data_IF_561929802245
#
_entry.id   IF_561929802245
#
_cell.length_a   1.000
_cell.length_b   1.000
_cell.length_c   1.000
_cell.angle_alpha   90.00
_cell.angle_beta   90.00
_cell.angle_gamma   90.00
#
_symmetry.space_group_name_H-M   'P 1'
#
loop_
_entity.id
_entity.type
_entity.pdbx_description
1 polymer ?
#
# COMPACT_ATOMS: atom_id res chain seq x y z
N UNK A 1 -8.66 28.21 3.70
CA UNK A 1 -8.00 27.31 3.00
C UNK A 1 -7.86 25.87 3.24
N UNK A 2 -7.90 24.76 3.14
CA UNK A 2 -7.71 23.54 3.89
C UNK A 2 -6.43 23.39 3.36
N UNK A 3 -5.88 22.87 4.56
CA UNK A 3 -3.87 22.80 4.80
C UNK A 3 -4.01 21.42 3.63
N UNK A 4 -2.69 21.50 3.13
CA UNK A 4 -2.17 20.50 2.06
C UNK A 4 -1.72 19.13 3.02
N UNK A 5 -1.67 17.90 2.59
CA UNK A 5 -1.22 16.95 3.71
C UNK A 5 0.55 16.46 2.85
N UNK A 6 1.13 16.51 3.84
CA UNK A 6 2.26 16.15 3.84
C UNK A 6 2.66 14.15 3.85
N UNK A 7 1.63 13.83 4.74
CA UNK A 7 1.44 12.37 4.76
C UNK A 7 1.36 12.06 3.12
N UNK A 8 2.41 10.92 2.36
CA UNK A 8 2.37 10.70 1.63
C UNK A 8 3.35 11.41 -0.02
N UNK A 9 3.96 12.30 0.71
CA UNK A 9 5.04 13.01 -0.78
C UNK A 9 6.15 12.23 -0.05
N UNK A 10 7.02 12.35 -1.77
CA UNK A 10 8.33 11.40 -1.67
C UNK A 10 8.78 12.24 -1.31
N UNK A 11 10.43 12.00 -0.79
CA UNK A 11 11.49 12.94 -0.39
C UNK A 11 12.00 14.41 -1.31
N UNK A 12 11.55 14.22 -2.73
CA UNK A 12 11.28 15.24 -4.00
C UNK A 12 10.56 16.29 -3.41
N UNK A 13 9.01 15.53 -3.49
CA UNK A 13 8.01 16.59 -3.26
C UNK A 13 7.83 17.29 -1.64
N UNK A 14 8.86 16.40 -0.85
CA UNK A 14 9.00 17.60 0.31
C UNK A 14 9.87 18.77 -0.05
N UNK A 15 11.10 18.27 -0.97
CA UNK A 15 11.84 19.23 -1.13
C UNK A 15 11.23 20.27 -2.10
N UNK A 16 10.37 20.35 -3.19
CA UNK A 16 9.50 21.19 -3.18
C UNK A 16 9.13 22.12 -2.60
N UNK A 17 8.37 21.59 -1.46
CA UNK A 17 7.11 21.86 -0.28
C UNK A 17 8.49 22.84 0.74
N UNK A 18 9.72 22.72 0.62
CA UNK A 18 10.47 23.58 1.22
C UNK A 18 10.93 24.54 0.87
N UNK A 19 11.18 24.37 -0.57
CA UNK A 19 11.55 25.47 -1.34
C UNK A 19 11.21 26.20 -1.80
N UNK A 20 9.57 26.10 -1.86
CA UNK A 20 8.33 26.65 -1.92
C UNK A 20 8.05 27.76 -0.49
N UNK A 21 8.60 27.83 -0.11
CA UNK A 21 8.82 28.01 1.55
C UNK A 21 9.68 28.84 1.59
N UNK A 22 11.25 28.97 0.81
CA UNK A 22 12.02 29.33 0.90
C UNK A 22 13.37 29.00 2.17
N UNK A 23 12.76 27.35 2.67
CA UNK A 23 13.41 26.79 3.82
C UNK A 23 14.92 26.41 3.24
N UNK A 24 15.75 26.09 3.97
CA UNK A 24 17.26 25.64 3.67
C UNK A 24 16.68 23.78 3.40
N UNK A 25 17.80 23.57 2.01
CA UNK A 25 17.36 22.41 1.64
C UNK A 25 17.38 21.12 2.51
N UNK A 26 18.26 21.38 3.74
CA UNK A 26 18.11 20.08 4.52
C UNK A 26 16.39 19.99 5.51
N UNK A 27 15.51 20.47 5.78
CA UNK A 27 14.58 20.93 6.00
C UNK A 27 13.71 19.80 5.48
N UNK A 28 13.76 19.50 4.22
CA UNK A 28 12.93 18.13 3.67
C UNK A 28 13.28 16.74 4.13
N UNK A 29 14.72 16.41 4.54
CA UNK A 29 15.19 15.51 4.83
C UNK A 29 14.87 15.42 6.56
N UNK A 30 14.97 16.70 6.91
CA UNK A 30 14.05 16.07 8.83
C UNK A 30 12.89 16.28 8.83
N UNK A 31 12.08 16.73 8.03
CA UNK A 31 10.34 16.34 7.56
C UNK A 31 10.43 15.00 7.54
N UNK A 32 11.19 14.77 6.41
CA UNK A 32 11.11 13.17 6.35
C UNK A 32 11.62 11.92 7.49
N UNK A 33 12.31 12.32 8.17
CA UNK A 33 12.64 11.58 9.18
C UNK A 33 11.86 11.97 10.33
N UNK A 34 11.19 12.81 10.60
CA UNK A 34 10.20 13.20 11.40
C UNK A 34 9.00 12.56 11.18
N UNK A 35 8.09 12.61 9.59
CA UNK A 35 7.02 12.35 9.34
C UNK A 35 6.93 10.34 9.63
N UNK A 36 7.84 10.05 8.62
CA UNK A 36 8.43 8.71 8.69
C UNK A 36 9.34 7.68 9.02
N UNK A 37 10.08 8.54 10.01
CA UNK A 37 10.54 7.22 10.83
C UNK A 37 10.16 7.24 12.63
N UNK A 38 9.90 8.32 12.65
CA UNK A 38 9.81 9.40 14.02
C UNK A 38 8.06 8.94 14.30
N UNK A 39 6.78 9.27 12.99
CA UNK A 39 5.76 9.11 13.09
C UNK A 39 4.85 9.83 13.70
N UNK A 40 5.92 11.10 13.90
CA UNK A 40 5.32 12.62 14.28
C UNK A 40 3.97 13.38 13.56
N UNK A 41 3.14 13.61 14.00
CA UNK A 41 1.96 14.58 13.29
C UNK A 41 2.14 15.81 13.43
N UNK A 42 2.91 16.50 14.92
CA UNK A 42 2.96 17.88 14.92
C UNK A 42 4.05 18.44 14.86
N UNK A 43 3.78 19.51 13.46
CA UNK A 43 5.32 20.31 13.65
C UNK A 43 5.84 20.39 15.02
N UNK A 44 5.28 20.84 15.67
CA UNK A 44 5.78 21.55 17.03
C UNK A 44 7.01 20.62 18.10
N UNK A 45 6.63 19.21 17.73
CA UNK A 45 7.58 18.45 18.20
C UNK A 45 9.05 17.88 17.36
N UNK A 46 8.45 18.97 16.26
CA UNK A 46 10.38 18.53 15.34
C UNK A 46 11.08 19.45 15.77
N UNK A 47 11.85 19.09 16.77
CA UNK A 47 12.91 19.98 17.36
C UNK A 47 14.50 21.18 16.91
N UNK A 48 14.51 20.23 15.41
CA UNK A 48 15.21 20.12 15.08
C UNK A 48 15.04 21.22 13.69
N UNK A 49 13.71 21.68 13.87
CA UNK A 49 13.32 22.79 12.92
C UNK A 49 13.37 23.51 13.78
N UNK A 50 13.51 24.95 12.63
CA UNK A 50 13.63 26.85 13.28
C UNK A 50 12.19 26.75 13.52
N UNK A 51 12.40 27.57 14.33
CA UNK A 51 10.77 28.46 14.95
C UNK A 51 9.89 28.68 13.74
N UNK A 52 10.71 30.25 13.24
CA UNK A 52 10.18 29.98 11.54
C UNK A 52 9.77 28.79 10.80
N UNK A 53 10.23 27.83 10.35
CA UNK A 53 10.35 26.68 9.34
C UNK A 53 9.32 26.32 10.22
N UNK A 54 8.64 25.91 11.51
CA UNK A 54 7.29 25.60 12.18
C UNK A 54 6.27 26.17 11.85
N UNK A 55 6.57 27.79 11.64
CA UNK A 55 5.16 28.50 11.49
C UNK A 55 4.67 28.56 9.61
N UNK A 56 5.91 28.94 9.40
CA UNK A 56 5.94 28.84 7.66
C UNK A 56 5.09 27.11 7.19
N UNK A 57 5.31 26.55 7.91
CA UNK A 57 4.84 24.83 7.60
C UNK A 57 3.27 24.79 8.32
N UNK A 58 3.30 25.13 9.34
CA UNK A 58 1.75 25.33 9.92
C UNK A 58 0.95 26.37 9.12
N UNK A 59 1.52 27.43 8.44
CA UNK A 59 0.03 28.28 8.00
C UNK A 59 -0.67 27.50 6.89
N UNK A 60 0.16 26.75 5.81
CA UNK A 60 -0.12 26.20 4.60
C UNK A 60 -0.30 24.66 4.55
N UNK A 61 0.24 23.86 5.59
CA UNK A 61 -0.07 22.40 5.82
C UNK A 61 -0.19 21.72 6.98
N UNK A 62 -0.97 20.48 6.84
CA UNK A 62 -0.44 19.83 7.88
C UNK A 62 0.32 17.76 7.56
N UNK A 63 0.94 17.45 8.92
CA UNK A 63 1.05 16.23 8.63
C UNK A 63 0.20 15.17 8.01
N UNK A 64 -1.02 15.02 8.38
CA UNK A 64 -2.16 14.77 8.20
C UNK A 64 -2.11 13.04 8.94
N UNK A 65 -2.60 12.22 8.00
CA UNK A 65 -2.50 10.75 9.03
C UNK A 65 -4.31 11.32 9.30
N UNK A 66 -5.13 10.18 9.96
CA UNK A 66 -6.61 9.87 9.72
C UNK A 66 -6.08 8.65 10.56
N UNK A 67 -6.36 8.31 12.23
CA UNK A 67 -7.22 7.04 13.02
C UNK A 67 -8.37 6.38 12.69
N UNK A 68 -8.14 5.21 12.48
CA UNK A 68 -8.98 4.29 12.36
C UNK A 68 -10.14 4.69 13.53
N UNK A 69 -11.51 4.70 12.34
CA UNK A 69 -12.91 4.33 13.01
C UNK A 69 -13.15 3.48 13.64
N UNK A 70 -13.06 2.42 13.75
CA UNK A 70 -13.18 0.86 14.17
C UNK A 70 -11.97 0.24 14.50
N UNK A 71 -12.26 -0.98 15.40
CA UNK A 71 -11.18 -2.32 15.34
C UNK A 71 -12.01 -3.01 15.46
N UNK A 72 -11.94 -4.37 15.20
CA UNK A 72 -12.58 -5.62 15.79
C UNK A 72 -11.69 -6.51 16.05
N UNK A 73 -11.49 -7.26 16.92
CA UNK A 73 -10.70 -8.08 17.41
C UNK A 73 -10.89 -9.64 17.71
N UNK A 74 -10.22 -10.64 16.70
CA UNK A 74 -10.50 -12.81 16.59
C UNK A 74 -10.09 -12.99 18.20
N UNK A 75 -10.25 -14.06 18.30
CA UNK A 75 -9.76 -14.91 19.43
C UNK A 75 -8.14 -15.31 19.32
N UNK A 76 -7.87 -15.13 17.91
CA UNK A 76 -6.71 -15.70 17.66
C UNK A 76 -5.58 -14.33 17.66
N UNK A 77 -5.86 -13.14 18.09
CA UNK A 77 -5.88 -12.20 18.25
C UNK A 77 -5.38 -11.16 16.64
N UNK A 78 -6.37 -11.76 15.72
CA UNK A 78 -5.84 -11.07 14.72
C UNK A 78 -6.26 -9.65 14.60
N UNK A 79 -6.32 -8.75 14.55
CA UNK A 79 -7.24 -7.00 14.27
C UNK A 79 -7.83 -6.85 13.29
N UNK A 80 -9.09 -6.25 12.45
CA UNK A 80 -9.38 -5.60 11.74
C UNK A 80 -9.88 -4.09 11.98
N UNK A 81 -9.08 -3.57 11.67
CA UNK A 81 -9.28 -1.45 11.56
C UNK A 81 -9.75 -1.47 10.26
N UNK A 82 -10.87 -0.66 10.28
CA UNK A 82 -11.82 0.23 9.63
C UNK A 82 -10.99 2.14 9.81
N UNK A 83 -10.39 2.07 8.75
CA UNK A 83 -10.08 3.57 8.09
C UNK A 83 -10.98 4.55 7.31
N UNK A 84 -11.35 5.79 7.57
CA UNK A 84 -11.76 6.72 6.77
C UNK A 84 -10.69 7.01 5.15
N UNK A 85 -11.12 6.62 4.64
CA UNK A 85 -10.58 7.45 3.09
C UNK A 85 -11.46 8.04 1.73
N UNK A 86 -11.28 9.54 2.12
CA UNK A 86 -11.68 10.30 1.20
C UNK A 86 -13.15 10.26 0.87
N UNK A 87 -14.21 11.84 1.41
CA UNK A 87 -15.65 11.89 1.43
C UNK A 87 -16.38 10.66 2.30
N UNK A 88 -16.74 9.74 1.80
CA UNK A 88 -17.72 9.02 2.25
C UNK A 88 -16.92 7.50 2.58
N UNK A 89 -15.87 7.09 2.26
CA UNK A 89 -15.67 5.58 1.71
C UNK A 89 -15.02 5.02 3.12
N UNK A 90 -14.78 3.83 3.43
CA UNK A 90 -14.00 3.28 4.34
C UNK A 90 -13.01 2.37 3.66
N UNK A 91 -11.99 2.03 4.03
CA UNK A 91 -10.79 0.66 3.79
C UNK A 91 -10.84 -0.27 4.99
N UNK A 92 -10.30 -0.84 5.33
CA UNK A 92 -10.05 -2.22 6.09
C UNK A 92 -8.70 -2.59 5.74
N UNK A 93 -7.95 -2.68 6.73
CA UNK A 93 -6.72 -3.23 6.91
C UNK A 93 -6.41 -4.08 8.47
N UNK A 94 -5.88 -5.43 7.51
CA UNK A 94 -5.81 -6.44 8.93
C UNK A 94 -4.55 -6.32 9.49
N UNK A 95 -4.17 -6.48 10.62
CA UNK A 95 -3.31 -6.54 11.79
C UNK A 95 -3.22 -8.12 12.06
N UNK A 96 -2.46 -9.20 11.60
CA UNK A 96 -1.92 -10.51 11.73
C UNK A 96 -0.77 -10.88 12.94
N UNK A 97 -1.15 -10.99 13.82
CA UNK A 97 -0.30 -11.54 14.68
C UNK A 97 0.55 -12.91 14.49
N UNK A 98 1.39 -13.16 14.02
CA UNK A 98 2.33 -15.17 14.71
C UNK A 98 3.46 -14.78 15.33
N UNK A 99 3.38 -15.91 15.65
CA UNK A 99 4.92 -16.69 16.84
C UNK A 99 6.03 -15.70 16.32
N UNK A 100 6.25 -15.55 15.15
CA UNK A 100 7.60 -14.99 14.46
C UNK A 100 7.60 -13.91 13.95
N UNK A 101 6.33 -13.87 12.84
CA UNK A 101 6.09 -12.26 12.60
C UNK A 101 4.72 -11.96 12.55
N UNK A 102 4.93 -10.31 12.43
CA UNK A 102 3.71 -9.51 12.34
C UNK A 102 2.91 -9.13 10.86
N UNK A 103 2.23 -9.44 10.10
CA UNK A 103 1.83 -9.16 9.16
C UNK A 103 0.55 -8.05 8.91
N UNK A 104 0.79 -7.27 8.56
CA UNK A 104 -0.29 -5.81 8.27
C UNK A 104 -0.59 -6.38 6.15
N UNK A 105 -2.36 -6.23 6.24
CA UNK A 105 -2.30 -6.58 5.21
C UNK A 105 -3.04 -5.24 5.04
N UNK A 106 -2.78 -4.19 3.66
CA UNK A 106 -3.73 -3.03 3.70
C UNK A 106 -4.28 -3.58 2.32
N UNK A 107 -5.10 -2.16 2.22
CA UNK A 107 -5.91 -1.94 0.95
C UNK A 107 -5.03 -0.56 -0.09
N UNK A 108 -5.28 -0.95 -1.19
CA UNK A 108 -4.81 0.33 -1.92
C UNK A 108 -6.21 0.92 -2.53
N UNK A 109 -7.39 0.47 -2.44
CA UNK A 109 -8.51 0.96 -3.38
C UNK A 109 -9.47 1.13 -2.45
N UNK A 110 -10.92 1.59 -2.39
CA UNK A 110 -11.62 1.74 -1.53
C UNK A 110 -12.85 1.05 -3.30
N UNK A 111 -12.96 0.04 -2.44
CA UNK A 111 -14.02 -0.87 -3.76
C UNK A 111 -12.81 -2.15 -4.36
N UNK A 112 -13.21 -2.55 -5.47
CA UNK A 112 -12.27 -2.96 -6.71
C UNK A 112 -13.45 -3.01 -7.59
N UNK A 113 -12.55 -2.88 -9.21
CA UNK A 113 -13.60 -3.09 -10.13
C UNK A 113 -13.16 -4.26 -10.99
N UNK A 114 -12.36 -5.35 -10.35
CA UNK A 114 -12.28 -6.35 -11.43
C UNK A 114 -12.65 -7.76 -11.10
N UNK A 115 -13.68 -7.84 -10.59
CA UNK A 115 -15.11 -8.35 -10.73
C UNK A 115 -15.42 -9.75 -10.43
N UNK A 116 -14.12 -10.45 -9.64
CA UNK A 116 -13.75 -11.10 -9.04
C UNK A 116 -14.71 -11.82 -8.02
N UNK A 117 -15.94 -12.79 -8.65
CA UNK A 117 -16.95 -13.49 -8.19
C UNK A 117 -16.69 -13.72 -6.59
N UNK A 118 -15.83 -14.18 -6.21
CA UNK A 118 -15.85 -14.60 -4.70
C UNK A 118 -15.69 -13.67 -3.66
N UNK A 119 -14.92 -12.19 -4.41
CA UNK A 119 -14.43 -11.42 -3.35
C UNK A 119 -15.67 -10.70 -3.33
N UNK A 120 -15.67 -10.40 -1.73
CA UNK A 120 -16.28 -9.23 -1.24
C UNK A 120 -16.38 -7.84 -1.92
N UNK A 121 -15.08 -7.01 -1.74
CA UNK A 121 -14.54 -6.05 -2.41
C UNK A 121 -15.03 -5.91 -4.09
N UNK A 122 -15.02 -6.97 -4.14
CA UNK A 122 -15.57 -7.25 -6.34
C UNK A 122 -17.07 -6.63 -5.68
N UNK A 123 -18.05 -7.54 -5.13
CA UNK A 123 -18.77 -6.85 -5.05
C UNK A 123 -19.67 -6.28 -4.51
N UNK A 124 -18.68 -4.98 -3.97
CA UNK A 124 -18.96 -3.38 -3.43
C UNK A 124 -19.08 -2.97 -4.81
N UNK A 125 -17.89 -2.68 -5.73
CA UNK A 125 -17.61 -2.06 -7.10
C UNK A 125 -16.58 -1.19 -6.51
N UNK A 126 -16.04 -0.45 -7.54
CA UNK A 126 -15.17 0.27 -7.53
C UNK A 126 -15.63 1.90 -6.78
N UNK A 127 -15.24 2.64 -5.76
CA UNK A 127 -15.48 3.95 -5.44
C UNK A 127 -14.35 4.77 -5.76
N UNK A 128 -12.98 4.40 -5.14
CA UNK A 128 -12.01 5.55 -5.45
C UNK A 128 -10.41 4.65 -5.24
N UNK A 129 -10.01 5.52 -5.63
CA UNK A 129 -8.37 5.00 -5.95
C UNK A 129 -7.69 5.71 -4.59
N UNK A 130 -6.97 5.00 -3.41
CA UNK A 130 -6.10 5.80 -2.47
C UNK A 130 -5.03 6.49 -2.54
N UNK A 131 -5.40 7.96 -2.32
CA UNK A 131 -3.74 8.21 -2.71
C UNK A 131 -2.44 7.71 -1.51
N UNK A 132 -1.31 8.06 -1.98
CA UNK A 132 -0.06 7.38 -1.40
C UNK A 132 -0.02 7.53 0.25
N UNK A 133 -0.96 8.35 0.54
CA UNK A 133 -1.07 9.18 2.23
C UNK A 133 -1.89 8.21 2.86
N UNK A 134 -3.73 7.76 2.30
CA UNK A 134 -4.37 6.69 2.84
C UNK A 134 -3.67 5.73 2.86
N UNK A 135 -2.88 5.13 1.45
CA UNK A 135 -2.14 3.55 1.82
C UNK A 135 -1.10 3.72 3.01
N UNK A 136 -0.26 4.41 2.99
CA UNK A 136 0.78 4.30 4.00
C UNK A 136 0.01 4.91 5.50
N UNK A 137 -1.17 5.50 5.65
CA UNK A 137 -1.97 6.02 6.49
C UNK A 137 -2.02 4.61 7.62
N UNK A 138 -2.81 3.34 6.71
CA UNK A 138 -2.70 2.09 7.28
C UNK A 138 -1.94 1.65 7.95
N UNK A 139 -0.46 2.03 8.20
CA UNK A 139 0.66 1.61 8.88
C UNK A 139 0.68 2.82 9.67
N UNK A 140 1.06 3.66 9.44
CA UNK A 140 1.42 5.20 10.10
C UNK A 140 0.27 5.20 11.41
N UNK A 141 -0.94 5.20 11.40
CA UNK A 141 -1.70 5.47 12.54
C UNK A 141 -2.53 4.16 12.75
N UNK A 142 -1.56 2.96 12.82
CA UNK A 142 -1.49 1.62 13.03
C UNK A 142 -0.67 1.50 14.96
N UNK A 143 -1.71 1.00 16.00
CA UNK A 143 -1.74 0.63 17.33
C UNK A 143 -0.12 -0.33 17.16
N UNK A 144 -0.63 -0.92 16.27
CA UNK A 144 1.00 -2.10 16.83
C UNK A 144 1.55 -2.25 15.29
N UNK A 145 2.16 -0.41 14.78
CA UNK A 145 3.24 -0.29 13.84
C UNK A 145 4.63 -0.79 14.17
N UNK A 146 4.56 -0.64 15.09
CA UNK A 146 5.87 -0.75 15.43
C UNK A 146 6.51 -2.44 15.55
N UNK A 147 5.65 -3.20 15.79
CA UNK A 147 5.52 -4.66 15.60
C UNK A 147 5.40 -4.87 14.60
N UNK A 148 5.12 -4.47 13.05
CA UNK A 148 4.24 -5.32 11.61
C UNK A 148 6.03 -5.08 11.44
N UNK A 149 6.23 -6.63 11.41
CA UNK A 149 7.29 -7.37 10.29
C UNK A 149 7.05 -7.46 9.05
N UNK A 150 6.12 -7.90 8.13
CA UNK A 150 5.71 -7.77 7.10
C UNK A 150 4.64 -7.15 6.74
N UNK A 151 4.25 -6.67 5.54
CA UNK A 151 3.36 -5.81 4.81
C UNK A 151 3.14 -6.76 3.38
N UNK A 152 1.62 -6.79 3.52
CA UNK A 152 1.07 -7.46 1.88
C UNK A 152 0.20 -6.63 1.68
N UNK A 153 -0.15 -6.16 0.37
CA UNK A 153 -1.21 -5.98 -0.75
C UNK A 153 -2.06 -6.39 -1.24
N UNK A 154 -2.67 -7.18 -0.23
CA UNK A 154 -4.08 -7.74 -0.49
C UNK A 154 -5.23 -7.67 0.34
N UNK A 155 -5.40 -6.43 0.88
CA UNK A 155 -6.51 -5.41 1.44
C UNK A 155 -7.25 -5.55 0.08
N UNK A 156 -8.53 -4.37 -0.10
CA UNK A 156 -9.51 -3.64 -0.95
C UNK A 156 -8.89 -2.86 -1.87
N UNK A 157 -8.82 -3.88 -3.11
CA UNK A 157 -8.24 -3.07 -4.24
C UNK A 157 -7.23 -3.71 -5.31
N UNK A 158 -6.95 -3.43 -6.25
CA UNK A 158 -6.27 -4.30 -7.33
C UNK A 158 -4.94 -2.94 -7.26
N UNK A 159 -3.49 -3.45 -6.26
CA UNK A 159 -2.37 -2.46 -6.77
C UNK A 159 -1.97 -2.00 -7.87
N UNK A 160 -2.16 -2.83 -8.66
CA UNK A 160 -1.71 -2.24 -10.52
C UNK A 160 -2.92 -1.51 -11.34
N UNK A 161 -4.28 -1.73 -10.75
CA UNK A 161 -5.15 -0.61 -11.28
C UNK A 161 -5.05 0.76 -10.31
N UNK A 162 -4.04 0.96 -9.22
CA UNK A 162 -3.59 2.25 -8.74
C UNK A 162 -1.97 2.63 -8.75
N UNK A 163 -1.73 2.09 -10.03
CA UNK A 163 -0.31 2.44 -9.89
C UNK A 163 0.79 2.90 -9.13
N UNK A 164 0.45 4.43 -9.87
CA UNK A 164 1.44 5.34 -9.43
C UNK A 164 1.04 5.61 -8.11
N UNK A 165 0.16 5.93 -7.42
CA UNK A 165 -0.23 6.02 -5.77
C UNK A 165 -0.10 4.75 -5.41
N UNK A 166 0.45 3.47 -5.61
CA UNK A 166 0.91 2.50 -4.98
C UNK A 166 2.35 2.32 -5.10
N UNK A 167 3.16 2.76 -5.98
CA UNK A 167 4.59 3.01 -6.31
C UNK A 167 5.10 3.53 -5.38
N UNK A 168 4.18 5.14 -5.57
CA UNK A 168 4.73 6.26 -4.56
C UNK A 168 5.07 6.13 -2.92
N UNK A 169 3.59 5.27 -2.82
CA UNK A 169 3.31 4.53 -1.72
C UNK A 169 4.45 3.59 -0.74
N UNK A 170 5.04 2.27 -2.28
CA UNK A 170 5.91 1.60 -1.79
C UNK A 170 7.50 2.04 -2.05
N UNK A 171 7.95 3.39 -2.46
CA UNK A 171 8.85 3.92 -2.77
C UNK A 171 8.96 4.20 -1.30
N UNK A 172 8.42 5.31 -0.36
CA UNK A 172 8.21 5.90 0.57
C UNK A 172 8.16 4.90 2.21
N UNK A 173 7.58 3.64 2.06
CA UNK A 173 7.56 2.39 2.52
C UNK A 173 8.92 2.01 2.65
N UNK A 174 9.74 1.81 1.62
CA UNK A 174 11.09 0.77 1.49
C UNK A 174 11.92 1.89 1.21
N UNK A 175 12.44 3.23 0.95
CA UNK A 175 13.59 4.15 0.98
C UNK A 175 14.25 3.96 2.23
N UNK A 176 15.39 4.20 2.35
CA UNK A 176 16.22 4.57 3.43
C UNK A 176 15.98 6.32 3.95
N UNK A 177 15.18 7.03 3.21
CA UNK A 177 14.76 8.22 3.89
C UNK A 177 13.37 8.21 4.22
N UNK A 178 12.63 7.04 3.80
CA UNK A 178 11.26 6.91 4.51
C UNK A 178 11.18 5.92 5.49
N UNK A 179 10.00 5.10 5.54
CA UNK A 179 10.36 3.85 6.81
C UNK A 179 11.00 2.83 6.34
N UNK A 180 12.01 2.77 5.65
CA UNK A 180 13.30 1.88 5.79
C UNK A 180 12.98 0.23 5.86
N UNK A 181 11.40 0.32 5.51
CA UNK A 181 11.01 -1.04 5.44
C UNK A 181 11.85 -1.76 4.63
N UNK A 182 12.56 -3.58 4.91
CA UNK A 182 13.64 -4.08 3.57
C UNK A 182 11.99 -4.87 2.50
N UNK A 183 12.18 -4.70 1.14
CA UNK A 183 11.15 -4.76 0.30
C UNK A 183 10.74 -6.50 0.20
N UNK A 184 11.91 -7.19 0.99
CA UNK A 184 11.83 -8.70 1.30
C UNK A 184 10.69 -9.27 2.45
N UNK A 185 10.28 -8.02 2.79
CA UNK A 185 8.64 -8.46 3.89
C UNK A 185 7.57 -8.34 3.06
N UNK A 186 7.43 -7.43 2.29
CA UNK A 186 6.96 -6.76 1.03
C UNK A 186 6.14 -7.92 0.29
N UNK A 187 4.88 -7.98 0.13
CA UNK A 187 4.17 -8.97 -0.86
C UNK A 187 2.98 -8.55 -1.56
N UNK A 188 3.03 -8.42 -2.88
CA UNK A 188 2.60 -7.51 -4.00
C UNK A 188 1.51 -8.64 -4.51
N UNK A 189 0.31 -8.60 -4.31
CA UNK A 189 -0.69 -9.25 -4.87
C UNK A 189 -1.51 -8.97 -5.96
N UNK A 190 -1.37 -8.89 -7.07
CA UNK A 190 -2.31 -8.44 -8.70
C UNK A 190 -3.20 -10.11 -9.07
N UNK A 191 -4.37 -9.91 -9.45
CA UNK A 191 -4.58 -10.32 -10.61
C UNK A 191 -4.51 -10.30 -12.17
N UNK A 192 -2.66 -10.01 -12.74
CA UNK A 192 -2.35 -9.73 -13.28
C UNK A 192 -2.68 -8.65 -14.57
N UNK A 193 -2.90 -7.57 -14.11
CA UNK A 193 -2.77 -6.45 -15.08
C UNK A 193 -1.02 -5.89 -15.94
N UNK A 194 -1.02 -7.16 -17.30
CA UNK A 194 0.30 -7.27 -17.73
C UNK A 194 1.54 -5.87 -17.84
N UNK A 195 0.66 -4.91 -18.33
CA UNK A 195 1.73 -3.52 -18.49
C UNK A 195 2.44 -2.89 -16.82
N UNK A 196 1.14 -2.87 -16.41
CA UNK A 196 1.25 -2.52 -14.61
C UNK A 196 2.31 -3.87 -14.45
N UNK A 197 2.29 -4.99 -14.70
CA UNK A 197 3.24 -6.02 -13.63
C UNK A 197 4.75 -5.87 -14.18
N UNK A 198 4.81 -5.72 -15.76
CA UNK A 198 6.05 -5.59 -16.08
C UNK A 198 6.51 -4.35 -15.11
N UNK A 199 6.22 -3.23 -15.21
CA UNK A 199 6.73 -2.00 -14.49
C UNK A 199 7.15 -2.28 -12.80
N UNK A 200 5.99 -3.05 -12.18
CA UNK A 200 6.11 -3.40 -11.16
C UNK A 200 7.57 -4.14 -10.80
N UNK A 201 7.75 -5.24 -11.66
CA UNK A 201 8.92 -6.01 -11.62
C UNK A 201 10.41 -4.65 -12.13
N UNK A 202 10.49 -4.43 -12.95
CA UNK A 202 11.19 -3.42 -13.74
C UNK A 202 11.62 -2.47 -12.56
N UNK A 203 10.70 -1.87 -11.74
CA UNK A 203 10.92 -0.69 -10.56
C UNK A 203 10.69 -1.14 -8.87
N UNK A 204 10.61 -2.44 -8.83
CA UNK A 204 10.61 -3.15 -7.26
C UNK A 204 11.26 -4.51 -7.52
N UNK A 205 12.01 -4.23 -6.09
CA UNK A 205 12.45 -5.40 -5.39
C UNK A 205 11.42 -6.52 -4.78
N UNK A 206 10.36 -6.10 -4.15
CA UNK A 206 9.54 -6.48 -3.36
C UNK A 206 8.91 -7.60 -4.27
N UNK A 207 8.58 -8.71 -3.44
CA UNK A 207 8.01 -10.13 -3.49
C UNK A 207 6.40 -10.24 -4.46
N UNK A 208 6.43 -10.67 -5.78
CA UNK A 208 4.88 -10.81 -6.09
C UNK A 208 4.39 -11.91 -6.00
N UNK A 209 2.99 -12.07 -5.74
CA UNK A 209 1.40 -12.70 -5.58
C UNK A 209 0.71 -12.59 -6.59
N UNK A 210 0.70 -14.11 -7.28
CA UNK A 210 -0.37 -13.72 -8.67
C UNK A 210 -1.49 -14.51 -7.76
N UNK A 211 -3.07 -14.21 -8.23
CA UNK A 211 -4.15 -14.45 -7.59
C UNK A 211 -3.92 -15.28 -9.20
N UNK A 212 -3.98 -16.76 -9.10
CA UNK A 212 -4.40 -17.74 -9.83
C UNK A 212 -5.36 -18.48 -9.45
N UNK A 213 -5.93 -18.87 -8.63
CA UNK A 213 -7.17 -19.60 -8.22
C UNK A 213 -7.49 -20.79 -9.24
N UNK A 214 -6.96 -20.89 -10.29
CA UNK A 214 -7.19 -22.07 -10.86
C UNK A 214 -6.12 -22.36 -11.49
N UNK A 215 -5.39 -23.13 -12.57
CA UNK A 215 -4.69 -23.50 -13.87
C UNK A 215 -5.62 -23.52 -15.14
N UNK A 216 -6.65 -23.81 -15.07
CA UNK A 216 -7.68 -23.94 -16.36
C UNK A 216 -8.29 -22.36 -16.82
N UNK A 217 -7.87 -21.76 -18.15
CA UNK A 217 -8.08 -20.75 -18.37
C UNK A 217 -9.80 -20.65 -18.41
N UNK A 218 -10.71 -21.42 -18.96
CA UNK A 218 -12.37 -21.62 -18.65
C UNK A 218 -12.69 -21.14 -17.33
N UNK A 219 -12.28 -22.18 -16.30
CA UNK A 219 -12.51 -21.64 -14.23
C UNK A 219 -11.87 -20.73 -14.95
N UNK A 220 -10.82 -20.45 -14.99
CA UNK A 220 -10.49 -18.67 -14.61
C UNK A 220 -11.19 -17.84 -15.27
N UNK A 221 -12.06 -17.44 -16.24
CA UNK A 221 -13.08 -16.75 -16.31
C UNK A 221 -14.01 -16.63 -16.17
N UNK A 222 -14.65 -18.03 -15.47
CA UNK A 222 -15.71 -18.33 -14.67
C UNK A 222 -15.45 -17.42 -13.23
N UNK A 223 -14.06 -17.63 -12.67
CA UNK A 223 -14.04 -16.58 -11.17
C UNK A 223 -13.69 -14.97 -11.40
N UNK A 224 -13.15 -14.70 -12.26
CA UNK A 224 -12.18 -13.82 -12.74
C UNK A 224 -12.18 -13.48 -13.96
N UNK A 225 -13.07 -12.52 -14.33
CA UNK A 225 -13.59 -11.96 -15.77
C UNK A 225 -12.22 -11.20 -16.12
N UNK A 226 -11.19 -10.72 -15.69
CA UNK A 226 -9.76 -9.70 -15.93
C UNK A 226 -9.17 -11.42 -16.78
N UNK A 227 -9.56 -12.69 -16.98
CA UNK A 227 -9.14 -13.66 -17.81
C UNK A 227 -9.30 -13.38 -19.37
N UNK A 228 -10.21 -12.36 -19.45
CA UNK A 228 -10.51 -12.00 -20.69
C UNK A 228 -9.65 -11.07 -21.20
N UNK A 229 -9.04 -10.36 -20.31
CA UNK A 229 -8.50 -9.16 -21.20
C UNK A 229 -6.79 -9.77 -21.20
N UNK A 230 -6.60 -10.36 -19.53
CA UNK A 230 -4.96 -10.35 -19.43
C UNK A 230 -5.37 -11.65 -19.33
N UNK A 231 -5.04 -12.63 -20.45
CA UNK A 231 -4.86 -14.28 -20.12
C UNK A 231 -3.86 -14.79 -19.21
N UNK A 232 -4.19 -15.97 -18.39
CA UNK A 232 -2.97 -16.36 -17.84
C UNK A 232 -1.41 -17.08 -18.26
N UNK A 233 -1.42 -17.53 -19.72
CA UNK A 233 -0.39 -17.63 -20.78
C UNK A 233 0.30 -16.72 -20.46
N UNK A 234 -0.10 -15.53 -20.99
CA UNK A 234 0.69 -14.11 -21.23
C UNK A 234 1.41 -13.07 -19.77
N UNK A 235 0.50 -13.87 -18.72
CA UNK A 235 1.33 -14.26 -17.67
C UNK A 235 2.09 -14.87 -17.26
N UNK A 236 2.27 -15.41 -17.16
CA UNK A 236 3.39 -16.72 -17.02
C UNK A 236 4.26 -16.39 -18.12
N UNK A 237 4.12 -16.61 -19.41
CA UNK A 237 4.94 -15.64 -20.39
C UNK A 237 5.89 -14.49 -20.35
N UNK A 238 5.36 -13.39 -19.00
CA UNK A 238 5.52 -12.26 -18.89
C UNK A 238 6.43 -12.79 -17.68
N UNK A 239 6.16 -13.41 -17.14
CA UNK A 239 7.53 -14.12 -15.48
C UNK A 239 8.49 -14.79 -15.98
N UNK A 240 8.21 -15.75 -17.40
CA UNK A 240 9.63 -16.25 -17.60
C UNK A 240 10.01 -15.29 -18.72
N UNK A 241 10.09 -14.09 -19.09
CA UNK A 241 10.79 -13.56 -19.92
C UNK A 241 11.99 -12.76 -18.95
N UNK A 242 11.71 -12.67 -17.76
CA UNK A 242 12.47 -12.01 -16.33
C UNK A 242 13.48 -13.17 -15.85
N UNK A 243 14.55 -12.71 -15.54
CA UNK A 243 15.63 -13.00 -14.56
C UNK A 243 14.81 -12.49 -13.40
N UNK A 244 14.16 -13.66 -12.32
CA UNK A 244 14.31 -13.04 -11.23
C UNK A 244 15.47 -13.23 -9.87
N UNK A 245 16.09 -12.20 -9.66
CA UNK A 245 16.82 -12.58 -8.72
C UNK A 245 16.39 -13.90 -7.32
N UNK A 246 17.57 -14.58 -7.11
CA UNK A 246 17.00 -15.57 -6.00
C UNK A 246 16.49 -15.63 -4.88
N UNK A 247 16.29 -14.17 -4.03
CA UNK A 247 15.97 -13.54 -3.05
C UNK A 247 14.67 -13.06 -3.15
N UNK A 248 14.12 -12.56 -4.42
CA UNK A 248 13.00 -12.08 -4.74
C UNK A 248 11.87 -13.16 -4.67
N UNK A 249 10.98 -13.74 -4.39
CA UNK A 249 9.77 -15.14 -4.49
C UNK A 249 8.58 -14.20 -5.31
N UNK A 250 8.42 -15.22 -6.20
CA UNK A 250 6.80 -14.70 -6.91
C UNK A 250 5.95 -16.61 -6.12
N UNK A 251 4.97 -15.82 -5.60
CA UNK A 251 4.10 -16.93 -5.16
C UNK A 251 2.12 -17.21 -6.43
N UNK A 252 2.14 -18.27 -5.51
CA UNK A 252 0.73 -18.19 -6.70
C UNK A 252 -0.04 -18.61 -5.89
N UNK A 253 -1.46 -17.27 -5.29
CA UNK A 253 -2.46 -17.67 -4.64
C UNK A 253 -3.75 -18.64 -5.05
N UNK A 254 -3.79 -19.54 -4.61
CA UNK A 254 -5.11 -20.46 -4.68
C UNK A 254 -6.15 -20.39 -4.04
N UNK A 255 -7.31 -20.37 -4.09
CA UNK A 255 -8.14 -20.67 -2.99
C UNK A 255 -9.15 -21.76 -3.48
N UNK A 256 -9.07 -22.26 -2.28
CA UNK A 256 -10.13 -23.87 -2.57
C UNK A 256 -11.77 -23.55 -2.58
N UNK A 257 -12.29 -23.56 -3.42
CA UNK A 257 -13.90 -23.69 -3.52
C UNK A 257 -14.20 -24.96 -3.76
N UNK A 258 -14.95 -25.72 -2.98
CA UNK A 258 -15.69 -26.75 -2.16
C UNK A 258 -16.06 -27.51 -3.56
N UNK A 259 -15.88 -28.68 -4.38
CA UNK A 259 -16.24 -29.33 -5.47
C UNK A 259 -16.20 -28.65 -6.83
N UNK A 260 -15.31 -27.95 -6.68
CA UNK A 260 -14.67 -26.67 -8.09
C UNK A 260 -13.22 -26.81 -8.29
N UNK A 261 -12.52 -26.74 -7.61
CA UNK A 261 -11.49 -26.50 -7.55
C UNK A 261 -10.34 -27.25 -6.25
N UNK A 262 -10.91 -27.97 -5.62
CA UNK A 262 -10.22 -28.42 -4.21
C UNK A 262 -9.60 -30.12 -4.07
#
# INVERSE_FOLDING_TARGET
>A
MEKETLLGKTKAELQEVTDGLGLPRFTASQLSDWIYKKFVSDFSEMTNLSKNARELLLEKYVVGGIDHSGVQESKDGTKKYLFPSGGQNFIEAAYIPEEKRNTLCISTQAGCKMGCIFCMTGKQGFQANLSPGEIINQLWNLPERDRVSNLVFMGMGEPFDNMDNFMKSLEIITAPWGMEMSPKRITVSTIGILPAMSRFIDESDCHLAISLHTPFEHERKELMPMENAYPLDEIFSLLKSYDFPRQRKISFEYIMFKGFND
#
